data_IF_893040990657
#
_entry.id   IF_893040990657
#
_cell.length_a   1.000
_cell.length_b   1.000
_cell.length_c   1.000
_cell.angle_alpha   90.00
_cell.angle_beta   90.00
_cell.angle_gamma   90.00
#
_symmetry.space_group_name_H-M   'P 1'
#
loop_
_entity.id
_entity.type
_entity.pdbx_description
1 polymer ?
#
# COMPACT_ATOMS: atom_id res chain seq x y z
N UNK A 1 1.55 -2.91 36.73
CA UNK A 1 1.01 -3.25 36.13
C UNK A 1 0.36 -2.02 34.76
N UNK A 2 0.88 -2.60 33.61
CA UNK A 2 0.50 -1.99 32.75
C UNK A 2 1.15 -2.72 31.33
N UNK A 3 0.94 -3.86 30.47
CA UNK A 3 1.36 -4.51 29.48
C UNK A 3 2.33 -4.10 28.24
N UNK A 4 2.79 -5.47 28.25
CA UNK A 4 3.55 -5.98 26.82
C UNK A 4 2.76 -5.48 25.57
N UNK A 5 3.51 -4.82 24.89
CA UNK A 5 2.93 -4.98 23.74
C UNK A 5 4.39 -5.30 22.38
N UNK A 6 5.22 -5.77 22.30
CA UNK A 6 5.84 -6.71 21.06
C UNK A 6 5.31 -6.01 20.14
N UNK A 7 5.30 -4.67 19.50
CA UNK A 7 4.72 -4.66 18.20
C UNK A 7 6.21 -4.54 17.38
N UNK A 8 6.56 -5.68 16.69
CA UNK A 8 7.31 -5.78 15.22
C UNK A 8 7.30 -4.52 14.77
N UNK A 9 8.63 -3.96 14.87
CA UNK A 9 9.73 -2.91 14.03
C UNK A 9 9.52 -3.47 12.72
N UNK A 10 8.56 -3.04 12.08
CA UNK A 10 8.41 -3.24 10.34
C UNK A 10 8.44 -1.64 10.27
N UNK A 11 9.07 -1.08 9.52
CA UNK A 11 9.32 -0.02 9.39
C UNK A 11 8.18 0.75 8.93
N UNK A 12 7.50 1.78 9.38
CA UNK A 12 5.88 2.45 9.60
C UNK A 12 5.41 2.18 7.78
N UNK A 13 4.91 1.41 7.32
CA UNK A 13 3.59 1.48 6.98
C UNK A 13 2.66 2.24 7.47
N UNK A 14 2.57 3.09 6.92
CA UNK A 14 1.19 3.96 7.55
C UNK A 14 0.46 3.19 7.49
N UNK A 15 -0.92 2.58 8.00
CA UNK A 15 -2.16 2.08 8.02
C UNK A 15 -2.95 1.76 6.95
N UNK A 16 -2.95 3.15 6.08
CA UNK A 16 -2.70 3.36 4.46
C UNK A 16 -2.36 2.56 3.79
N UNK A 17 -1.25 2.33 4.28
CA UNK A 17 0.15 1.01 2.99
C UNK A 17 -0.32 0.46 3.13
N UNK A 18 -0.57 0.01 4.25
CA UNK A 18 -0.83 -2.22 4.29
C UNK A 18 -2.53 -1.95 4.04
N UNK A 19 -3.62 -1.34 4.10
CA UNK A 19 -4.83 -1.30 3.49
C UNK A 19 -4.49 -1.52 2.06
N UNK A 20 -3.92 -0.42 1.24
CA UNK A 20 -3.67 -0.45 -0.20
C UNK A 20 -2.68 -1.78 -0.54
N UNK A 21 -1.68 -2.30 0.30
CA UNK A 21 -0.94 -3.16 -0.34
C UNK A 21 -1.90 -4.57 -0.03
N UNK A 22 -3.39 -4.53 0.95
CA UNK A 22 -3.87 -5.81 1.10
C UNK A 22 -4.97 -5.85 -0.25
N UNK A 23 -5.56 -4.16 0.17
CA UNK A 23 -6.42 -4.38 -1.25
C UNK A 23 -6.06 -4.24 -2.95
N UNK A 24 -4.00 -4.81 -3.10
CA UNK A 24 -3.87 -4.92 -4.30
C UNK A 24 -3.82 -6.72 -4.01
N UNK A 25 -5.04 -7.03 -4.29
CA UNK A 25 -5.18 -8.76 -4.03
C UNK A 25 -4.20 -9.74 -5.42
N UNK A 26 -4.42 -8.87 -6.60
CA UNK A 26 -3.47 -9.47 -7.76
C UNK A 26 -4.23 -8.46 -8.72
N UNK A 27 -3.28 -7.61 -9.66
CA UNK A 27 -3.24 -6.74 -10.68
C UNK A 27 -4.92 -5.47 -10.44
N UNK A 28 -4.19 -4.46 -9.71
CA UNK A 28 -5.57 -3.97 -9.32
C UNK A 28 -5.42 -2.48 -9.86
N UNK A 29 -6.18 -2.08 -10.24
CA UNK A 29 -6.24 -1.14 -11.32
C UNK A 29 -6.19 0.61 -10.45
N UNK A 30 -5.54 1.72 -10.61
CA UNK A 30 -4.65 2.54 -9.59
C UNK A 30 -6.66 3.59 -9.65
N UNK A 31 -7.63 3.20 -10.19
CA UNK A 31 -8.88 4.36 -10.09
C UNK A 31 -9.91 2.86 -9.10
N UNK A 32 -9.58 1.71 -9.20
CA UNK A 32 -10.05 0.86 -8.32
C UNK A 32 -9.85 1.09 -7.11
N UNK A 33 -8.44 1.49 -6.98
CA UNK A 33 -7.76 1.61 -5.59
C UNK A 33 -8.60 2.90 -5.12
N UNK A 34 -8.46 4.03 -5.91
CA UNK A 34 -8.99 5.11 -5.81
C UNK A 34 -10.14 5.51 -5.64
N UNK A 35 -11.11 4.48 -5.64
CA UNK A 35 -12.51 4.55 -5.44
C UNK A 35 -12.53 3.60 -4.06
N UNK A 36 -12.08 2.24 -3.59
CA UNK A 36 -12.27 1.95 -2.71
C UNK A 36 -11.34 2.52 -1.09
N UNK A 37 -10.57 3.20 -1.47
CA UNK A 37 -9.84 4.25 -0.21
C UNK A 37 -10.47 5.53 -0.32
N UNK A 38 -10.83 6.23 -1.07
CA UNK A 38 -11.94 7.16 -0.95
C UNK A 38 -10.80 8.35 -0.36
N UNK A 39 -9.35 8.39 -1.02
CA UNK A 39 -8.49 9.10 -0.72
C UNK A 39 -8.22 9.93 -1.68
N UNK A 40 -6.96 11.07 -1.69
CA UNK A 40 -6.96 12.30 -2.67
C UNK A 40 -6.10 11.53 -3.58
N UNK A 41 -5.93 11.18 -5.13
CA UNK A 41 -5.17 10.89 -6.09
C UNK A 41 -3.75 11.58 -5.50
N UNK A 42 -3.25 12.76 -4.87
CA UNK A 42 -2.17 13.20 -4.94
C UNK A 42 -1.06 11.73 -3.78
N UNK A 43 -2.12 11.98 -2.85
CA UNK A 43 -1.53 10.64 -1.61
C UNK A 43 -1.98 8.98 -2.04
N UNK A 44 -2.48 9.10 -3.03
CA UNK A 44 -2.44 7.70 -3.29
C UNK A 44 -1.22 7.24 -4.50
N UNK A 45 -0.59 8.38 -5.49
CA UNK A 45 0.18 8.47 -5.86
C UNK A 45 1.74 8.86 -5.09
N UNK A 46 1.94 9.20 -4.16
CA UNK A 46 2.59 9.35 -2.93
C UNK A 46 2.89 7.67 -2.42
N UNK A 47 1.86 7.29 -1.80
CA UNK A 47 2.29 5.97 -1.60
C UNK A 47 2.43 4.65 -2.06
N UNK A 48 2.15 4.97 -3.42
CA UNK A 48 2.17 4.17 -4.85
C UNK A 48 3.58 4.09 -4.93
N UNK A 49 4.36 5.26 -5.05
CA UNK A 49 5.73 5.95 -5.44
C UNK A 49 6.67 4.49 -4.08
N UNK A 50 6.66 5.38 -2.74
CA UNK A 50 6.92 4.93 -1.71
C UNK A 50 6.89 3.09 -1.66
N UNK A 51 5.72 2.63 -2.03
CA UNK A 51 5.79 1.08 -2.25
C UNK A 51 6.77 0.49 -3.06
N UNK A 52 6.50 1.43 -4.50
CA UNK A 52 7.10 1.00 -5.58
C UNK A 52 8.83 0.96 -5.35
N UNK A 53 9.42 2.24 -4.32
CA UNK A 53 10.44 2.24 -4.30
C UNK A 53 10.75 1.14 -3.31
N UNK A 54 10.45 0.27 -2.22
CA UNK A 54 10.43 -1.08 -1.41
C UNK A 54 10.59 -1.63 -2.17
N UNK A 55 10.23 -1.91 -3.53
CA UNK A 55 10.03 -2.56 -4.28
C UNK A 55 8.64 -3.81 -4.13
N UNK A 56 7.69 -3.50 -3.27
CA UNK A 56 6.83 -4.23 -3.07
C UNK A 56 5.38 -4.05 -4.18
N UNK A 57 5.57 -3.16 -4.37
CA UNK A 57 4.74 -2.91 -6.28
C UNK A 57 5.09 -2.71 -7.11
N UNK A 58 4.55 -3.20 -8.24
CA UNK A 58 4.78 -2.42 -9.77
C UNK A 58 3.47 -1.75 -10.34
N UNK A 59 3.89 -0.61 -10.66
CA UNK A 59 2.71 0.29 -11.44
C UNK A 59 3.60 0.03 -13.03
N UNK A 60 2.54 -0.61 -13.79
CA UNK A 60 2.13 -0.29 -15.18
C UNK A 60 1.48 -0.15 -15.75
N UNK A 61 1.21 1.02 -16.58
CA UNK A 61 0.55 1.69 -17.13
C UNK A 61 -1.28 1.72 -16.63
N UNK A 62 -0.81 1.91 -15.01
CA UNK A 62 -2.01 2.01 -14.23
C UNK A 62 -2.76 1.00 -13.73
N UNK A 63 -1.88 0.17 -13.97
CA UNK A 63 -2.09 -1.69 -13.53
C UNK A 63 -0.97 -1.76 -12.28
N UNK A 64 -1.85 -2.08 -11.14
CA UNK A 64 -1.00 -2.33 -9.59
C UNK A 64 -0.65 -3.48 -9.63
N UNK A 65 0.49 -4.29 -9.67
CA UNK A 65 1.11 -5.37 -9.73
C UNK A 65 1.63 -5.45 -8.16
N UNK A 66 0.81 -6.42 -7.33
CA UNK A 66 1.99 -6.88 -5.86
C UNK A 66 3.21 -7.66 -6.36
N UNK A 67 4.61 -7.26 -6.11
CA UNK A 67 5.77 -8.04 -6.06
C UNK A 67 5.68 -8.65 -5.06
N UNK A 68 5.00 -9.59 -4.72
CA UNK A 68 5.35 -10.45 -3.27
C UNK A 68 6.43 -11.38 -3.94
N UNK A 69 7.58 -11.74 -2.91
CA UNK A 69 8.16 -12.54 -3.75
C UNK A 69 8.16 -13.91 -2.69
#
# INVERSE_FOLDING_TARGET
YLRKKDENVLPDLDEIEKQILDSIENNTHFDNLLEKLSIPADQLITILFNLELKNLIKNENGLITKLTL
#
